data_IF_602934790376
#
_entry.id   IF_602934790376
#
_cell.length_a   1.000
_cell.length_b   1.000
_cell.length_c   1.000
_cell.angle_alpha   90.00
_cell.angle_beta   90.00
_cell.angle_gamma   90.00
#
_symmetry.space_group_name_H-M   'P 1'
#
loop_
_entity.id
_entity.type
_entity.pdbx_description
1 polymer ?
#
# COMPACT_ATOMS: atom_id res chain seq x y z
N UNK A 1 -3.57 1.18 -14.18
CA UNK A 1 -3.93 -0.36 -14.00
C UNK A 1 -4.77 -0.32 -12.71
N UNK A 2 -6.32 -1.14 -13.43
CA UNK A 2 -6.98 -1.80 -12.37
C UNK A 2 -6.81 -2.83 -11.73
N UNK A 3 -6.85 -2.76 -10.39
CA UNK A 3 -6.73 -3.86 -9.31
C UNK A 3 -7.69 -4.99 -9.36
N UNK A 4 -8.89 -4.45 -9.89
CA UNK A 4 -10.08 -5.18 -9.28
C UNK A 4 -10.15 -6.84 -9.93
N UNK A 5 -9.35 -7.11 -11.21
CA UNK A 5 -8.92 -8.69 -11.33
C UNK A 5 -8.03 -8.77 -11.41
N UNK A 6 -6.55 -7.90 -10.78
CA UNK A 6 -5.29 -8.54 -10.74
C UNK A 6 -5.30 -9.58 -9.58
N UNK A 7 -4.12 -10.23 -9.52
CA UNK A 7 -3.88 -11.28 -8.73
C UNK A 7 -3.09 -10.63 -7.54
N UNK A 8 -3.03 -11.23 -6.47
CA UNK A 8 -2.26 -10.80 -5.73
C UNK A 8 -0.84 -9.97 -5.78
N UNK A 9 -0.14 -11.61 -6.55
CA UNK A 9 1.19 -11.10 -7.56
C UNK A 9 1.12 -10.02 -8.34
N UNK A 10 0.75 -9.66 -8.97
CA UNK A 10 0.38 -8.71 -9.81
C UNK A 10 0.51 -7.57 -9.40
N UNK A 11 -0.34 -7.24 -7.92
CA UNK A 11 -0.88 -5.91 -7.45
C UNK A 11 0.69 -6.06 -6.80
N UNK A 12 1.03 -7.08 -5.94
CA UNK A 12 2.62 -6.79 -5.67
C UNK A 12 3.52 -6.47 -6.39
N UNK A 13 3.75 -6.86 -7.58
CA UNK A 13 4.50 -6.01 -8.48
C UNK A 13 4.76 -5.47 -8.87
N UNK A 14 2.86 -4.69 -9.19
CA UNK A 14 3.16 -3.33 -9.77
C UNK A 14 3.37 -2.05 -8.34
N UNK A 15 3.15 -2.27 -7.51
CA UNK A 15 3.43 -1.53 -6.32
C UNK A 15 4.81 -1.45 -6.25
N UNK A 16 5.24 -2.43 -6.52
CA UNK A 16 7.12 -2.47 -6.58
C UNK A 16 7.36 -1.55 -7.67
N UNK A 17 6.67 -1.88 -8.49
CA UNK A 17 7.44 -0.91 -10.22
C UNK A 17 6.90 0.00 -9.46
N UNK A 18 6.01 0.59 -8.70
CA UNK A 18 6.12 2.07 -8.67
C UNK A 18 6.73 2.82 -7.70
N UNK A 19 7.32 1.70 -6.45
CA UNK A 19 8.37 2.04 -5.65
C UNK A 19 9.22 2.47 -6.81
N UNK A 20 10.36 1.69 -7.34
CA UNK A 20 11.57 1.79 -8.41
C UNK A 20 11.05 3.38 -9.07
N UNK A 21 10.19 3.28 -9.33
CA UNK A 21 9.91 4.69 -10.78
C UNK A 21 9.80 5.69 -9.50
N UNK A 22 9.15 5.79 -8.64
CA UNK A 22 9.13 7.09 -7.54
C UNK A 22 10.87 7.19 -6.96
N UNK A 23 11.62 6.40 -6.59
CA UNK A 23 13.06 6.29 -6.30
C UNK A 23 13.89 6.79 -7.59
N UNK A 24 13.34 6.23 -8.70
CA UNK A 24 14.39 6.88 -10.07
C UNK A 24 13.93 8.53 -10.15
N UNK A 25 12.72 9.12 -9.75
CA UNK A 25 12.47 10.13 -10.26
C UNK A 25 13.24 11.13 -9.20
N UNK A 26 13.10 10.39 -7.77
CA UNK A 26 14.03 11.45 -6.90
C UNK A 26 16.08 11.54 -7.08
N UNK A 27 15.91 10.85 -8.37
CA UNK A 27 17.48 9.88 -8.53
C UNK A 27 18.11 9.25 -7.20
N UNK A 28 17.52 8.77 -6.88
CA UNK A 28 17.89 7.87 -5.73
C UNK A 28 18.76 6.60 -5.94
N UNK A 29 19.74 6.14 -5.71
CA UNK A 29 20.33 5.08 -5.47
C UNK A 29 19.41 3.85 -4.97
N UNK A 30 19.61 2.50 -5.27
CA UNK A 30 18.78 1.43 -4.34
C UNK A 30 19.29 1.34 -2.86
N UNK A 31 20.83 1.41 -2.94
CA UNK A 31 21.83 2.10 -1.69
C UNK A 31 21.22 3.35 -0.55
N UNK A 32 21.13 4.23 -0.86
CA UNK A 32 20.69 5.70 -0.48
C UNK A 32 18.98 5.54 -0.18
N UNK A 33 17.96 5.06 -1.26
CA UNK A 33 16.89 4.61 -0.65
C UNK A 33 16.86 4.04 0.74
N UNK A 34 17.29 2.61 0.08
CA UNK A 34 17.14 1.64 1.57
C UNK A 34 17.91 1.96 2.81
N UNK A 35 19.10 2.93 2.79
CA UNK A 35 19.39 3.64 3.54
C UNK A 35 18.43 4.68 4.95
N UNK A 36 17.78 5.35 4.01
CA UNK A 36 17.10 6.50 4.26
C UNK A 36 15.42 5.47 5.20
N UNK A 37 15.08 4.65 4.10
CA UNK A 37 14.27 3.87 5.07
C UNK A 37 14.91 2.78 6.02
N UNK A 38 15.62 2.22 6.33
CA UNK A 38 16.59 1.24 7.11
C UNK A 38 16.13 0.14 7.19
N UNK A 39 16.24 -0.10 5.92
CA UNK A 39 15.99 -1.61 4.78
C UNK A 39 17.08 -1.76 4.63
N UNK A 40 17.39 -3.58 4.20
CA UNK A 40 18.45 -3.84 3.76
C UNK A 40 18.36 -3.52 2.06
N UNK A 41 19.36 -3.60 1.51
CA UNK A 41 19.50 -3.10 -0.05
C UNK A 41 19.01 -4.29 -0.86
N UNK A 42 19.59 -5.50 -0.13
CA UNK A 42 18.25 -6.70 -0.45
C UNK A 42 17.03 -6.54 -0.92
N UNK A 43 16.66 -6.25 0.72
CA UNK A 43 14.94 -6.06 0.84
C UNK A 43 14.17 -4.92 0.02
N UNK A 44 15.04 -3.78 -0.41
CA UNK A 44 14.64 -3.14 -1.48
C UNK A 44 14.54 -3.62 -2.52
N UNK A 45 15.52 -4.33 -3.11
CA UNK A 45 15.49 -5.07 -4.31
C UNK A 45 14.36 -6.03 -4.46
N UNK A 46 13.76 -6.40 -3.48
CA UNK A 46 12.86 -7.44 -3.42
C UNK A 46 11.71 -6.46 -3.53
N UNK A 47 11.21 -5.50 -2.85
CA UNK A 47 9.97 -4.90 -3.08
C UNK A 47 10.38 -4.43 -4.55
N UNK A 48 11.02 -3.52 -4.77
CA UNK A 48 10.79 -3.46 -6.53
C UNK A 48 10.48 -4.14 -7.28
N UNK A 49 11.48 -5.79 -7.79
CA UNK A 49 11.28 -6.67 -8.31
C UNK A 49 10.07 -7.74 -8.30
N UNK A 50 10.11 -8.13 -6.86
CA UNK A 50 8.59 -9.08 -6.67
C UNK A 50 7.89 -8.38 -6.35
N UNK A 51 7.69 -6.97 -5.67
CA UNK A 51 6.57 -6.69 -4.85
C UNK A 51 6.24 -7.61 -3.19
N UNK A 52 7.70 -7.78 -2.89
CA UNK A 52 7.48 -8.76 -1.19
C UNK A 52 8.58 -7.83 -0.36
N UNK A 53 7.44 -7.61 0.46
CA UNK A 53 7.93 -6.79 1.77
C UNK A 53 6.88 -7.25 2.93
N UNK A 54 7.48 -6.94 3.72
CA UNK A 54 6.88 -6.90 5.08
C UNK A 54 6.17 -5.27 5.07
N UNK A 55 4.75 -5.61 5.65
CA UNK A 55 4.24 -4.17 5.91
C UNK A 55 4.65 -3.09 6.35
N UNK A 56 5.39 -3.59 7.56
CA UNK A 56 6.67 -2.29 8.04
C UNK A 56 7.43 -2.12 6.72
N UNK A 57 8.51 -2.69 6.54
CA UNK A 57 9.56 -2.32 5.46
C UNK A 57 9.09 -1.34 4.41
N UNK A 58 7.49 -1.92 3.49
CA UNK A 58 7.32 -0.99 2.72
C UNK A 58 6.58 0.59 3.31
N UNK A 59 6.12 0.53 4.71
CA UNK A 59 5.52 1.89 4.72
C UNK A 59 6.95 2.73 4.74
N UNK A 60 7.99 1.99 5.68
CA UNK A 60 9.59 3.09 5.64
C UNK A 60 10.20 2.96 4.16
N UNK A 61 9.74 2.25 3.39
CA UNK A 61 10.18 3.10 2.42
C UNK A 61 9.20 4.19 1.44
N UNK A 62 7.72 4.27 1.85
CA UNK A 62 6.88 5.13 1.83
C UNK A 62 7.50 6.60 2.35
N UNK A 63 7.76 6.12 3.57
CA UNK A 63 7.88 7.36 4.60
C UNK A 63 9.33 8.16 3.75
N UNK A 64 10.62 7.47 3.45
CA UNK A 64 11.75 7.64 2.56
C UNK A 64 11.10 8.18 1.23
N UNK A 65 10.77 7.78 0.79
CA UNK A 65 10.36 8.77 -0.48
C UNK A 65 9.44 9.89 -0.26
N UNK A 66 8.87 10.57 1.17
CA UNK A 66 8.13 11.67 1.81
C UNK A 66 6.53 10.78 0.43
N UNK A 67 6.25 9.74 0.42
CA UNK A 67 4.59 9.45 0.19
C UNK A 67 4.32 8.60 1.33
N UNK A 68 4.29 8.59 2.40
CA UNK A 68 3.31 8.28 3.87
C UNK A 68 1.85 8.77 3.70
N UNK A 69 1.97 10.40 3.22
CA UNK A 69 0.38 11.02 2.78
C UNK A 69 -0.44 9.61 2.10
N UNK A 70 -0.21 8.70 1.52
CA UNK A 70 -1.25 7.86 0.01
C UNK A 70 -1.53 6.94 1.26
N UNK A 71 -1.01 6.56 2.16
CA UNK A 71 -1.65 5.62 3.33
C UNK A 71 -2.83 6.10 3.77
N UNK A 72 -2.85 7.33 4.02
CA UNK A 72 -4.03 7.40 5.15
C UNK A 72 -4.98 7.71 4.94
N UNK A 73 -5.52 7.32 3.48
CA UNK A 73 -6.88 7.29 3.00
C UNK A 73 -7.34 5.54 2.61
N UNK A 74 -6.32 5.08 3.06
CA UNK A 74 -6.08 3.93 2.79
C UNK A 74 -6.96 2.77 3.91
N UNK A 75 -8.25 2.23 3.50
CA UNK A 75 -9.06 1.23 4.50
C UNK A 75 -9.32 2.81 5.69
N UNK A 76 -9.74 3.77 5.49
CA UNK A 76 -10.07 4.68 6.30
C UNK A 76 -12.03 4.33 6.86
N UNK A 77 -11.78 4.73 7.84
CA UNK A 77 -12.61 4.28 8.66
C UNK A 77 -13.84 5.02 8.72
N UNK A 78 -13.73 6.34 8.61
CA UNK A 78 -14.55 7.62 8.54
C UNK A 78 -14.75 7.81 7.09
N UNK A 79 -14.29 7.26 6.29
CA UNK A 79 -14.99 7.27 4.85
C UNK A 79 -15.97 6.18 4.94
N UNK A 80 -15.47 4.67 5.70
CA UNK A 80 -16.34 3.73 5.65
C UNK A 80 -17.78 3.86 6.29
N UNK A 81 -17.29 4.86 7.63
CA UNK A 81 -18.48 4.94 8.36
C UNK A 81 -19.65 5.90 7.88
N UNK A 82 -19.60 7.34 6.70
CA UNK A 82 -20.48 8.01 5.91
C UNK A 82 -20.42 6.62 5.22
N UNK A 83 -20.56 6.12 4.54
CA UNK A 83 -20.56 5.09 3.45
C UNK A 83 -21.52 4.12 4.35
N UNK A 84 -21.21 3.71 5.55
CA UNK A 84 -22.40 2.80 6.29
C UNK A 84 -23.47 4.08 6.56
N UNK A 85 -23.64 4.76 6.60
CA UNK A 85 -24.31 5.51 7.44
C UNK A 85 -25.36 6.16 6.50
N UNK A 86 -25.02 6.05 4.97
CA UNK A 86 -25.72 6.30 4.11
C UNK A 86 -26.68 5.14 3.68
N UNK A 87 -25.70 3.96 3.62
CA UNK A 87 -26.47 2.64 3.43
C UNK A 87 -27.11 2.49 4.73
N UNK A 88 -27.54 2.45 5.68
CA UNK A 88 -28.22 2.77 7.02
C UNK A 88 -29.32 3.53 6.44
N UNK A 89 -29.86 3.88 5.56
CA UNK A 89 -31.07 5.33 5.30
C UNK A 89 -31.79 3.94 4.41
N UNK A 90 -31.20 3.02 4.12
CA UNK A 90 -32.19 2.59 3.16
C UNK A 90 -32.68 1.01 4.07
N UNK A 91 -33.33 0.63 3.45
CA UNK A 91 -34.04 -1.07 4.27
C UNK A 91 -32.33 -1.83 4.06
N UNK A 92 -32.25 -2.61 5.29
CA UNK A 92 -31.35 -3.02 5.61
C UNK A 92 -31.23 -4.65 5.70
N UNK A 93 -30.23 -5.38 5.06
CA UNK A 93 -30.17 -6.58 4.56
C UNK A 93 -29.97 -7.10 6.46
N UNK A 94 -30.40 -7.89 6.52
CA UNK A 94 -29.87 -8.40 8.19
C UNK A 94 -27.90 -8.65 8.24
N UNK A 95 -27.48 -8.19 8.72
CA UNK A 95 -26.20 -8.45 9.26
C UNK A 95 -25.96 -9.99 9.32
N UNK A 96 -25.35 -10.31 9.08
CA UNK A 96 -24.37 -11.81 9.50
C UNK A 96 -23.58 -11.23 10.69
N UNK A 97 -23.78 -11.96 11.59
CA UNK A 97 -22.79 -11.99 13.15
C UNK A 97 -21.85 -12.29 13.15
N UNK A 98 -21.27 -12.07 12.90
CA UNK A 98 -20.38 -12.42 12.96
C UNK A 98 -20.19 -13.02 13.82
N UNK A 99 -19.42 -13.79 14.20
CA UNK A 99 -19.36 -13.66 14.63
C UNK A 99 -18.42 -14.49 15.84
N UNK A 100 -18.10 -14.64 15.34
CA UNK A 100 -17.37 -15.33 16.33
C UNK A 100 -17.37 -15.87 16.48
#
# INVERSE_FOLDING_TARGET
MSFNLATPGEISRELGARVRHHRLTRSLSQRELAARAGISVPSLRNIEREGQATLDAFIRVLMALGMSEQLAPLLDTRATSLKSMEQASKPRQRAPRKRP
#
